data_IF_204388789050
#
_entry.id   IF_204388789050
#
_cell.length_a   1.000
_cell.length_b   1.000
_cell.length_c   1.000
_cell.angle_alpha   90.00
_cell.angle_beta   90.00
_cell.angle_gamma   90.00
#
_symmetry.space_group_name_H-M   'P 1'
#
loop_
_entity.id
_entity.type
_entity.pdbx_description
1 polymer ?
#
# COMPACT_ATOMS: atom_id res chain seq x y z
N UNK A 1 13.85 -16.10 1.40
CA UNK A 1 13.67 -16.50 3.00
C UNK A 1 12.69 -15.84 3.37
N UNK A 2 11.38 -16.83 3.64
CA UNK A 2 10.33 -16.13 3.75
C UNK A 2 9.89 -15.00 5.31
N UNK A 3 9.24 -14.02 5.17
CA UNK A 3 8.98 -12.90 5.94
C UNK A 3 7.52 -13.24 6.52
N UNK A 4 7.75 -14.19 8.15
CA UNK A 4 6.66 -15.05 8.89
C UNK A 4 5.79 -13.10 9.51
N UNK A 5 4.56 -13.15 9.55
CA UNK A 5 3.55 -12.24 10.20
C UNK A 5 3.94 -13.16 11.54
N UNK A 6 3.63 -11.96 12.06
CA UNK A 6 3.03 -12.40 13.68
C UNK A 6 1.38 -13.09 13.52
N UNK A 7 1.27 -13.30 14.76
CA UNK A 7 -0.35 -13.78 14.84
C UNK A 7 -1.12 -12.45 14.88
N UNK A 8 -2.11 -12.77 14.32
CA UNK A 8 -3.30 -11.74 14.28
C UNK A 8 -4.52 -12.49 14.17
N UNK A 9 -5.42 -11.47 13.95
CA UNK A 9 -6.48 -11.65 14.17
C UNK A 9 -7.55 -12.44 13.12
N UNK A 10 -8.45 -13.10 13.37
CA UNK A 10 -9.02 -14.00 11.99
C UNK A 10 -9.56 -13.14 10.99
N UNK A 11 -10.14 -11.79 11.10
CA UNK A 11 -10.16 -10.64 10.15
C UNK A 11 -9.22 -10.52 9.21
N UNK A 12 -7.82 -10.39 10.02
CA UNK A 12 -6.41 -10.08 8.95
C UNK A 12 -5.81 -10.99 8.79
N UNK A 13 -6.23 -12.39 9.13
CA UNK A 13 -5.39 -13.73 8.75
C UNK A 13 -6.30 -14.13 7.32
N UNK A 14 -7.92 -13.89 7.36
CA UNK A 14 -8.70 -14.27 6.61
C UNK A 14 -8.43 -13.12 5.19
N UNK A 15 -8.17 -12.18 5.11
CA UNK A 15 -7.98 -11.06 4.30
C UNK A 15 -6.28 -11.87 3.93
N UNK A 16 -5.35 -12.29 4.60
CA UNK A 16 -4.02 -12.61 3.50
C UNK A 16 -4.39 -13.63 3.07
N UNK A 17 -4.63 -14.82 3.35
CA UNK A 17 -5.42 -15.87 2.41
C UNK A 17 -6.15 -15.10 1.50
N UNK A 18 -7.19 -14.70 1.44
CA UNK A 18 -7.58 -14.01 0.17
C UNK A 18 -6.75 -13.39 -0.55
N UNK A 19 -5.39 -13.04 0.01
CA UNK A 19 -4.43 -11.73 -0.69
C UNK A 19 -3.53 -13.11 -1.56
N UNK A 20 -3.36 -14.36 -0.68
CA UNK A 20 -2.46 -15.30 -1.32
C UNK A 20 -3.03 -16.20 -2.63
N UNK A 21 -4.40 -16.10 -2.40
CA UNK A 21 -5.55 -16.72 -3.34
C UNK A 21 -5.32 -16.04 -4.92
N UNK A 22 -5.58 -14.31 -4.74
CA UNK A 22 -5.43 -12.94 -5.47
C UNK A 22 -3.42 -13.77 -6.19
N UNK A 23 -2.79 -14.01 -5.72
CA UNK A 23 -1.38 -13.74 -6.10
C UNK A 23 -1.10 -15.25 -6.89
N UNK A 24 -1.47 -16.05 -6.42
CA UNK A 24 -1.64 -17.47 -7.31
C UNK A 24 -2.42 -17.19 -8.41
N UNK A 25 -3.31 -16.70 -8.39
CA UNK A 25 -4.48 -16.60 -10.01
C UNK A 25 -3.94 -15.25 -10.84
N UNK A 26 -3.41 -14.16 -10.02
CA UNK A 26 -2.88 -13.21 -10.66
C UNK A 26 -1.39 -12.67 -9.94
N UNK A 27 -0.51 -13.57 -10.35
CA UNK A 27 0.85 -12.94 -10.15
C UNK A 27 1.94 -11.79 -10.33
N UNK A 28 0.98 -10.69 -11.22
CA UNK A 28 1.24 -9.44 -11.55
C UNK A 28 0.44 -8.94 -11.77
N UNK A 29 1.09 -7.37 -12.25
CA UNK A 29 0.10 -6.30 -12.55
C UNK A 29 -0.87 -5.80 -11.26
N UNK A 30 -0.17 -5.74 -9.79
CA UNK A 30 -0.81 -5.21 -8.87
C UNK A 30 0.36 -5.19 -7.30
N UNK A 31 -0.14 -4.00 -6.77
CA UNK A 31 0.80 -4.55 -5.34
C UNK A 31 0.20 -4.19 -3.87
N UNK A 32 0.76 -4.91 -2.96
CA UNK A 32 -0.27 -4.70 -1.58
C UNK A 32 0.54 -3.43 -1.15
N UNK A 33 -0.80 -2.31 -0.50
CA UNK A 33 -0.33 -1.24 -0.18
C UNK A 33 -1.04 -0.87 1.34
N UNK A 34 -1.20 -0.02 1.59
CA UNK A 34 -2.28 0.23 2.99
C UNK A 34 -1.60 -0.37 3.88
N UNK A 35 -2.68 -0.53 4.90
CA UNK A 35 -1.62 -0.54 6.61
C UNK A 35 -1.44 -2.36 5.95
N UNK A 36 -1.48 -3.09 6.41
CA UNK A 36 -1.48 -4.60 5.70
C UNK A 36 0.25 -4.34 5.06
N UNK A 37 0.92 -3.52 4.00
CA UNK A 37 2.12 -3.48 3.50
C UNK A 37 2.81 -3.07 4.65
N UNK A 38 2.46 -1.86 5.75
CA UNK A 38 2.98 -1.57 6.93
C UNK A 38 3.29 -2.76 7.73
N UNK A 39 2.70 -3.33 7.92
CA UNK A 39 2.44 -4.55 9.14
C UNK A 39 3.76 -5.31 8.29
N UNK A 40 3.65 -5.77 6.82
CA UNK A 40 4.34 -6.60 6.64
C UNK A 40 6.39 -6.13 6.46
N UNK A 41 6.34 -4.72 6.26
CA UNK A 41 7.54 -4.04 6.37
C UNK A 41 8.17 -4.03 7.94
N UNK A 42 7.29 -4.33 9.13
CA UNK A 42 7.43 -4.32 10.85
C UNK A 42 7.74 -5.13 10.42
N UNK A 43 7.13 -6.47 10.32
CA UNK A 43 7.53 -7.68 10.55
C UNK A 43 8.80 -8.56 9.94
N UNK A 44 8.79 -8.15 8.60
CA UNK A 44 10.84 -8.20 8.26
C UNK A 44 11.96 -7.62 8.71
N UNK A 45 11.52 -6.34 9.65
CA UNK A 45 12.38 -5.67 10.27
C UNK A 45 12.15 -5.98 11.88
N UNK A 46 11.95 -6.61 11.96
CA UNK A 46 11.39 -6.77 13.61
C UNK A 46 10.99 -5.77 14.69
N UNK A 47 10.08 -5.21 13.99
CA UNK A 47 9.31 -3.36 14.45
C UNK A 47 7.67 -4.62 14.98
N UNK A 48 7.45 -3.49 15.91
CA UNK A 48 5.99 -3.97 16.10
C UNK A 48 5.23 -3.04 15.52
N UNK A 49 4.01 -3.14 15.13
CA UNK A 49 3.08 -2.23 14.43
C UNK A 49 2.36 -1.47 15.47
N UNK A 50 2.72 0.31 15.12
CA UNK A 50 2.00 1.15 15.60
C UNK A 50 0.40 1.02 15.83
N UNK A 51 -0.13 0.52 14.95
CA UNK A 51 -1.55 0.16 14.57
C UNK A 51 -1.95 -1.11 13.81
N UNK A 52 -2.54 -1.65 13.78
CA UNK A 52 -3.06 -2.72 12.77
C UNK A 52 -4.69 -2.30 12.22
N UNK A 53 -4.81 -3.08 11.19
CA UNK A 53 -6.22 -2.75 10.11
C UNK A 53 -6.25 -4.58 9.89
N UNK A 54 -7.86 -4.83 9.91
CA UNK A 54 -7.81 -6.22 8.78
C UNK A 54 -7.68 -6.01 7.45
N UNK A 55 -8.25 -5.12 7.16
CA UNK A 55 -8.61 -4.77 5.57
C UNK A 55 -6.95 -5.11 4.80
N UNK A 56 -6.82 -5.90 3.54
CA UNK A 56 -5.74 -5.79 2.79
C UNK A 56 -6.43 -4.95 1.63
N UNK A 57 -4.95 -3.63 1.34
CA UNK A 57 -5.28 -2.80 0.26
C UNK A 57 -4.54 -3.29 -1.30
N UNK A 58 -4.77 -3.62 -2.33
CA UNK A 58 -4.01 -3.38 -3.63
C UNK A 58 -4.01 -2.61 -4.56
N UNK A 59 -3.33 -1.86 -4.83
CA UNK A 59 -3.13 -1.41 -6.63
C UNK A 59 -2.48 -1.50 -7.35
N UNK A 60 -3.72 -1.42 -8.64
CA UNK A 60 -3.40 -2.83 -9.30
C UNK A 60 -2.90 -1.43 -10.95
N UNK A 61 -1.74 -1.91 -11.60
CA UNK A 61 -1.13 -1.40 -12.51
C UNK A 61 -2.27 -1.45 -13.91
N UNK A 62 -3.03 -0.53 -13.98
CA UNK A 62 -4.27 -0.31 -15.38
C UNK A 62 -3.23 0.46 -16.55
N UNK A 63 -1.94 0.80 -16.10
CA UNK A 63 -1.41 1.22 -17.23
C UNK A 63 -0.70 0.02 -17.83
N UNK A 64 0.22 -0.52 -17.62
CA UNK A 64 0.95 -1.74 -17.90
C UNK A 64 -0.04 -2.81 -18.35
N UNK A 65 -0.82 -2.95 -17.65
CA UNK A 65 -2.01 -3.56 -17.82
C UNK A 65 -3.75 -2.94 -17.99
N UNK A 66 -3.66 -2.94 -19.03
CA UNK A 66 -5.13 -2.40 -19.25
C UNK A 66 -6.36 -3.24 -18.79
N UNK A 67 -6.42 -4.77 -19.16
CA UNK A 67 -7.13 -5.38 -18.08
C UNK A 67 -7.41 -5.57 -16.91
N UNK A 68 -6.34 -5.15 -16.34
CA UNK A 68 -6.12 -5.70 -14.73
C UNK A 68 -7.09 -5.55 -13.90
N UNK A 69 -8.10 -4.26 -13.92
CA UNK A 69 -9.07 -4.39 -12.77
C UNK A 69 -10.22 -5.30 -13.23
N UNK A 70 -10.28 -5.60 -14.44
CA UNK A 70 -11.07 -6.65 -14.90
C UNK A 70 -10.79 -7.69 -14.64
N UNK A 71 -9.71 -8.39 -15.02
CA UNK A 71 -8.94 -9.86 -14.12
C UNK A 71 -8.45 -10.02 -13.10
N UNK A 72 -8.25 -9.00 -11.41
CA UNK A 72 -8.38 -9.24 -10.74
C UNK A 72 -9.60 -9.17 -10.06
N UNK A 73 -10.55 -8.52 -10.58
CA UNK A 73 -11.99 -8.43 -9.83
C UNK A 73 -12.69 -9.62 -10.39
N UNK A 74 -12.72 -10.28 -11.45
CA UNK A 74 -12.75 -11.64 -11.59
C UNK A 74 -12.66 -12.78 -10.86
N UNK A 75 -10.75 -12.57 -10.39
CA UNK A 75 -10.42 -14.04 -10.06
C UNK A 75 -11.04 -13.51 -8.51
N UNK A 76 -11.31 -11.90 -8.45
CA UNK A 76 -11.98 -12.33 -6.72
C UNK A 76 -13.32 -13.17 -6.58
N UNK A 77 -13.70 -12.11 -7.65
CA UNK A 77 -15.43 -13.09 -8.10
C UNK A 77 -15.43 -14.86 -8.13
N UNK A 78 -14.51 -15.47 -8.70
CA UNK A 78 -14.06 -16.67 -8.86
C UNK A 78 -14.31 -17.26 -7.56
N UNK A 79 -12.98 -16.69 -6.56
CA UNK A 79 -12.83 -16.81 -5.11
C UNK A 79 -13.99 -16.45 -4.36
N UNK A 80 -15.08 -16.28 -4.64
CA UNK A 80 -16.21 -16.41 -4.00
C UNK A 80 -16.67 -14.72 -3.04
N UNK A 81 -15.41 -13.93 -3.50
CA UNK A 81 -15.68 -12.74 -2.85
C UNK A 81 -16.76 -11.67 -3.92
N UNK A 82 -17.55 -11.05 -3.25
CA UNK A 82 -18.45 -10.10 -3.47
C UNK A 82 -18.16 -8.48 -3.13
N UNK A 83 -18.64 -8.07 -4.00
CA UNK A 83 -18.13 -6.55 -4.26
C UNK A 83 -18.88 -6.23 -3.10
N UNK A 84 -18.68 -5.18 -2.14
CA UNK A 84 -19.36 -4.10 -0.81
C UNK A 84 -19.52 -3.09 -1.32
N UNK A 85 -20.64 -2.80 -2.15
CA UNK A 85 -21.08 -1.67 -2.07
C UNK A 85 -20.36 -0.57 -3.07
N UNK A 86 -20.65 0.58 -3.60
CA UNK A 86 -20.02 1.98 -4.37
C UNK A 86 -19.41 2.90 -3.28
N UNK A 87 -18.98 3.81 -3.17
CA UNK A 87 -18.47 5.12 -2.53
C UNK A 87 -19.64 6.01 -3.47
N UNK A 88 -19.93 7.21 -2.50
CA UNK A 88 -20.71 8.32 -3.18
C UNK A 88 -20.69 8.72 -4.76
N UNK A 89 -19.25 8.81 -5.31
CA UNK A 89 -19.31 8.87 -6.75
C UNK A 89 -19.21 7.83 -7.50
N UNK A 90 -19.82 6.68 -7.43
CA UNK A 90 -19.89 5.52 -8.08
C UNK A 90 -18.57 4.40 -8.08
N UNK A 91 -18.26 4.40 -7.29
CA UNK A 91 -16.55 3.39 -7.60
C UNK A 91 -16.37 2.44 -6.96
N UNK A 92 -16.21 1.44 -7.42
CA UNK A 92 -15.81 0.24 -6.15
C UNK A 92 -14.25 -0.34 -6.07
N UNK A 93 -14.37 -0.42 -4.91
CA UNK A 93 -13.16 -0.62 -4.51
C UNK A 93 -12.81 -2.03 -3.21
N UNK A 94 -13.89 -2.46 -2.52
CA UNK A 94 -14.31 -2.87 -1.44
C UNK A 94 -15.04 -4.05 -2.26
N UNK A 95 -14.06 -5.58 -1.79
CA UNK A 95 -14.52 -7.25 -2.03
C UNK A 95 -14.23 -7.78 -0.75
N UNK A 96 -15.59 -8.51 -0.37
CA UNK A 96 -15.44 -9.29 0.92
C UNK A 96 -16.02 -10.99 0.37
N UNK A 97 -15.38 -11.60 1.57
CA UNK A 97 -15.49 -12.60 1.66
C UNK A 97 -15.67 -13.18 3.10
N UNK A 98 -16.65 -13.42 3.36
CA UNK A 98 -16.59 -14.05 4.94
C UNK A 98 -15.97 -12.71 6.60
N UNK A 99 -14.91 -13.54 6.79
CA UNK A 99 -13.91 -12.53 7.67
C UNK A 99 -12.56 -11.32 6.22
N UNK A 100 -13.07 -12.23 5.48
CA UNK A 100 -11.64 -11.38 4.59
C UNK A 100 -12.42 -9.92 3.81
N UNK A 101 -11.41 -8.95 4.07
CA UNK A 101 -11.63 -7.86 2.98
C UNK A 101 -10.72 -7.21 1.96
N UNK A 102 -10.67 -6.95 0.86
CA UNK A 102 -9.93 -6.74 0.00
C UNK A 102 -10.02 -5.74 -0.79
N UNK A 103 -9.24 -4.15 -0.61
CA UNK A 103 -9.60 -3.52 -1.16
C UNK A 103 -8.66 -2.79 -2.30
N UNK A 104 -9.43 -3.20 -3.53
CA UNK A 104 -8.78 -2.96 -4.84
C UNK A 104 -8.81 -1.81 -5.36
N UNK A 105 -7.55 -0.72 -5.43
CA UNK A 105 -7.50 0.67 -6.14
C UNK A 105 -6.32 0.58 -7.52
N UNK A 106 -6.95 1.64 -8.04
CA UNK A 106 -6.28 2.08 -9.49
C UNK A 106 -5.63 3.66 -8.99
N UNK A 107 -4.52 3.83 -9.61
CA UNK A 107 -3.57 5.15 -9.58
C UNK A 107 -4.88 6.07 -10.21
N UNK A 108 -4.17 7.28 -9.65
CA UNK A 108 -5.06 8.23 -10.32
C UNK A 108 -4.39 8.69 -11.17
N UNK A 109 -5.12 10.00 -12.55
CA UNK A 109 -4.23 10.80 -13.32
C UNK A 109 -3.13 9.62 -14.17
N UNK A 110 -3.74 8.99 -14.66
CA UNK A 110 -3.27 7.80 -15.75
C UNK A 110 -3.00 8.59 -17.22
N UNK A 111 -3.21 9.53 -17.43
CA UNK A 111 -2.94 9.99 -18.94
C UNK A 111 -3.56 9.85 -20.00
N UNK A 112 -4.23 8.43 -19.61
CA UNK A 112 -5.01 7.94 -20.56
C UNK A 112 -5.98 7.32 -19.75
N UNK A 113 -7.61 7.47 -20.17
CA UNK A 113 -8.31 6.61 -19.53
C UNK A 113 -8.28 5.44 -19.34
N UNK A 114 -7.81 4.63 -18.05
CA UNK A 114 -8.45 3.87 -17.32
C UNK A 114 -9.41 3.33 -17.48
N UNK A 115 -10.74 3.70 -18.05
CA UNK A 115 -11.75 3.86 -18.53
C UNK A 115 -12.31 1.97 -18.08
N UNK A 116 -11.72 1.30 -18.07
CA UNK A 116 -11.80 -0.27 -17.19
C UNK A 116 -13.10 0.21 -16.54
N UNK A 117 -13.71 -0.96 -16.63
CA UNK A 117 -15.11 -1.46 -15.64
C UNK A 117 -14.18 -2.83 -14.72
N UNK A 118 -14.55 -3.04 -13.34
CA UNK A 118 -14.36 -4.39 -13.48
C UNK A 118 -15.46 -5.28 -13.51
N UNK A 119 -15.63 -6.69 -12.87
CA UNK A 119 -16.27 -7.47 -13.26
C UNK A 119 -17.95 -7.39 -13.40
N UNK A 120 -17.96 -6.69 -12.30
CA UNK A 120 -19.34 -5.96 -11.80
C UNK A 120 -19.90 -4.73 -12.40
N UNK A 121 -18.67 -4.45 -13.53
CA UNK A 121 -19.38 -3.00 -14.71
C UNK A 121 -19.10 -1.81 -13.71
N UNK A 122 -18.58 -1.94 -12.96
CA UNK A 122 -17.95 -0.39 -12.03
C UNK A 122 -16.83 -0.12 -12.57
N UNK A 123 -16.34 1.50 -12.39
CA UNK A 123 -15.33 1.50 -11.98
C UNK A 123 -14.60 1.36 -10.94
N UNK A 124 -13.07 1.87 -10.66
CA UNK A 124 -12.10 1.44 -9.66
C UNK A 124 -11.76 2.64 -8.88
N UNK A 125 -11.57 2.23 -7.62
CA UNK A 125 -10.99 4.13 -6.99
C UNK A 125 -10.22 4.66 -7.67
N UNK A 126 -10.07 5.78 -7.93
CA UNK A 126 -8.32 6.11 -7.73
C UNK A 126 -7.68 6.76 -6.90
N UNK A 127 -6.68 6.29 -6.44
CA UNK A 127 -5.88 6.53 -5.54
C UNK A 127 -4.23 7.74 -5.86
N UNK A 128 -3.79 8.90 -5.43
CA UNK A 128 -2.53 9.70 -6.07
C UNK A 128 -1.44 9.07 -5.36
N UNK A 129 -0.39 9.30 -6.44
CA UNK A 129 0.94 8.47 -6.02
C UNK A 129 0.83 6.90 -5.93
N UNK A 130 -0.10 5.82 -6.32
CA UNK A 130 -0.48 4.80 -6.30
C UNK A 130 0.90 4.32 -7.82
N UNK A 131 0.61 4.83 -8.75
CA UNK A 131 1.90 4.97 -9.83
C UNK A 131 3.30 4.59 -9.57
N UNK A 132 3.59 5.44 -8.10
CA UNK A 132 4.78 5.31 -7.09
C UNK A 132 5.60 4.01 -6.69
N UNK A 133 3.93 3.54 -5.98
CA UNK A 133 4.14 2.34 -5.23
C UNK A 133 4.57 1.10 -6.38
N UNK A 134 3.46 0.62 -7.44
CA UNK A 134 3.44 0.02 -8.55
C UNK A 134 5.31 0.00 -8.71
N UNK A 135 5.73 1.32 -9.30
CA UNK A 135 7.07 1.39 -10.15
C UNK A 135 8.18 0.24 -9.03
N UNK A 136 8.27 0.70 -7.91
CA UNK A 136 8.93 0.43 -6.52
C UNK A 136 8.12 -1.32 -6.18
N UNK A 137 7.90 -2.02 -6.56
CA UNK A 137 7.02 -3.18 -6.22
C UNK A 137 8.10 -4.48 -6.74
N UNK A 138 8.38 -4.90 -5.93
CA UNK A 138 9.32 -6.06 -5.16
C UNK A 138 8.35 -7.55 -4.85
N UNK A 139 8.48 -8.55 -5.53
CA UNK A 139 8.29 -9.72 -4.93
C UNK A 139 8.86 -9.88 -3.61
N UNK A 140 8.10 -10.82 -2.59
CA UNK A 140 8.17 -10.86 -1.27
C UNK A 140 7.63 -12.62 -0.93
N UNK A 141 8.20 -13.61 -0.01
CA UNK A 141 7.72 -14.46 0.00
C UNK A 141 7.28 -14.58 1.29
N UNK A 142 5.81 -14.60 2.22
CA UNK A 142 5.12 -14.23 2.94
C UNK A 142 4.37 -15.42 3.65
N UNK A 143 4.95 -15.67 5.25
CA UNK A 143 4.08 -16.96 5.99
C UNK A 143 2.94 -16.29 6.94
N UNK A 144 2.03 -16.55 6.38
CA UNK A 144 1.08 -16.85 7.96
C UNK A 144 0.83 -18.15 8.16
N UNK A 145 0.81 -18.11 9.63
CA UNK A 145 0.51 -19.51 10.32
C UNK A 145 1.57 -21.05 9.07
N UNK A 146 0.62 -21.96 9.03
CA UNK A 146 1.17 -22.83 8.23
C UNK A 146 1.05 -22.57 6.79
N UNK A 147 0.94 -21.48 6.14
CA UNK A 147 0.52 -21.20 5.11
C UNK A 147 1.73 -20.18 4.12
N UNK A 148 2.19 -20.46 3.08
CA UNK A 148 3.41 -19.48 2.68
C UNK A 148 2.75 -18.76 1.16
N UNK A 149 2.72 -17.63 0.80
CA UNK A 149 2.36 -17.63 -0.58
C UNK A 149 3.55 -16.04 -1.08
N UNK A 150 3.74 -15.79 -2.03
CA UNK A 150 4.20 -14.63 -2.90
C UNK A 150 3.62 -13.56 -2.82
N UNK A 151 3.45 -12.63 -2.26
CA UNK A 151 3.16 -11.06 -2.83
C UNK A 151 3.97 -10.26 -3.16
N UNK A 152 3.07 -8.94 -3.96
CA UNK A 152 4.24 -7.82 -4.11
C UNK A 152 3.73 -6.67 -3.43
N UNK A 153 4.70 -6.24 -3.15
CA UNK A 153 4.66 -5.04 -2.33
C UNK A 153 5.76 -3.92 -2.69
N UNK A 154 5.48 -2.57 -2.56
CA UNK A 154 6.34 -1.63 -2.20
C UNK A 154 7.55 -1.92 -1.66
N UNK A 155 8.91 -1.61 -2.45
CA UNK A 155 10.37 -1.30 -1.24
C UNK A 155 9.96 -0.15 -0.22
N UNK A 156 10.48 -0.41 0.95
CA UNK A 156 10.34 0.66 1.88
C UNK A 156 10.21 1.75 1.46
N UNK A 157 11.29 2.34 0.73
CA UNK A 157 11.09 4.10 0.40
C UNK A 157 9.74 3.71 -0.61
N UNK A 158 9.43 3.27 -1.44
CA UNK A 158 7.85 3.04 -2.30
C UNK A 158 6.70 3.16 -1.26
N UNK A 159 6.90 2.69 0.22
CA UNK A 159 5.35 2.58 0.99
C UNK A 159 5.71 3.88 1.44
N UNK A 160 6.94 4.86 1.87
CA UNK A 160 7.12 6.22 2.81
C UNK A 160 6.26 6.89 1.09
N UNK A 161 6.88 6.60 0.37
CA UNK A 161 5.86 7.82 -0.99
C UNK A 161 4.47 7.64 -0.83
N UNK A 162 4.15 6.27 -1.09
CA UNK A 162 2.38 6.07 -1.15
C UNK A 162 1.73 6.65 0.49
N UNK A 163 2.58 6.77 1.62
CA UNK A 163 1.93 6.94 2.53
C UNK A 163 1.47 8.61 2.43
N UNK A 164 2.61 9.48 1.92
CA UNK A 164 3.01 10.56 1.91
C UNK A 164 2.04 11.03 0.91
N UNK A 165 1.78 10.28 -0.46
CA UNK A 165 0.30 10.60 -0.99
C UNK A 165 -0.75 10.29 -0.65
N UNK A 166 -0.86 9.73 0.16
CA UNK A 166 -2.38 9.07 1.11
C UNK A 166 -2.35 10.14 1.79
N UNK A 167 -1.75 10.67 2.32
CA UNK A 167 -2.22 11.84 2.99
C UNK A 167 -2.25 12.72 2.24
N UNK A 168 -1.94 13.08 1.43
CA UNK A 168 -3.00 14.82 0.36
C UNK A 168 -3.84 14.29 0.10
N UNK A 169 -4.75 13.27 0.49
CA UNK A 169 -6.36 13.19 0.38
C UNK A 169 -7.19 13.19 1.10
N UNK A 170 -7.50 14.77 1.09
CA UNK A 170 -7.98 15.90 2.06
C UNK A 170 -9.31 15.31 2.44
N UNK A 171 -10.03 14.66 1.58
CA UNK A 171 -11.29 14.08 1.73
C UNK A 171 -11.53 13.01 2.73
N UNK A 172 -10.37 12.08 3.17
CA UNK A 172 -10.15 10.81 4.07
C UNK A 172 -10.27 11.98 5.24
N UNK A 173 -11.52 11.46 6.08
CA UNK A 173 -11.81 12.02 7.55
C UNK A 173 -10.05 11.42 8.45
N UNK A 174 -9.85 10.10 8.06
CA UNK A 174 -8.54 9.99 9.04
C UNK A 174 -7.29 9.77 8.33
N UNK A 175 -7.40 10.51 7.49
CA UNK A 175 -5.69 11.19 7.10
C UNK A 175 -4.84 10.85 7.73
N UNK A 176 -4.62 11.47 8.95
CA UNK A 176 -4.05 11.80 10.17
C UNK A 176 -2.74 10.31 9.76
N UNK A 177 -3.96 8.92 9.96
CA UNK A 177 -3.20 7.86 10.37
C UNK A 177 -2.02 7.14 9.14
N UNK A 178 -2.26 8.13 8.14
CA UNK A 178 -1.13 8.00 7.14
C UNK A 178 0.37 8.55 7.41
N UNK A 179 -0.02 9.82 8.34
CA UNK A 179 1.61 9.83 9.22
C UNK A 179 1.71 9.30 10.69
N UNK A 180 1.37 8.44 11.23
CA UNK A 180 1.34 7.66 11.73
C UNK A 180 2.29 6.21 11.40
N UNK A 181 1.72 6.04 9.53
CA UNK A 181 2.80 5.37 8.96
C UNK A 181 3.73 5.69 8.67
N UNK A 182 3.64 6.69 8.51
CA UNK A 182 4.96 7.24 7.89
C UNK A 182 5.93 7.76 9.16
N UNK A 183 5.80 7.62 9.81
CA UNK A 183 6.76 7.66 11.06
C UNK A 183 7.15 6.51 11.52
N UNK A 184 6.27 5.20 11.55
CA UNK A 184 6.99 4.47 11.81
C UNK A 184 7.44 3.87 10.20
N UNK A 185 7.35 3.59 9.15
CA UNK A 185 8.22 2.92 7.95
C UNK A 185 9.51 3.90 8.35
N UNK A 186 9.14 5.47 8.50
CA UNK A 186 10.32 6.05 8.60
C UNK A 186 11.63 5.80 9.74
N UNK A 187 11.13 4.99 10.31
CA UNK A 187 12.21 4.58 12.00
C UNK A 187 12.99 3.63 11.86
N UNK A 188 12.11 2.25 10.70
CA UNK A 188 13.36 1.44 10.21
C UNK A 188 14.07 1.81 8.78
N UNK A 189 14.09 2.83 8.68
CA UNK A 189 14.72 3.69 7.12
C UNK A 189 16.28 3.64 7.40
N UNK A 190 16.98 2.78 6.90
CA UNK A 190 18.48 2.46 6.81
C UNK A 190 19.09 3.25 5.97
N UNK A 191 20.78 3.27 6.11
CA UNK A 191 21.60 3.94 4.99
C UNK A 191 21.07 2.84 3.35
N UNK A 192 20.89 1.71 3.89
CA UNK A 192 20.95 0.74 3.02
C UNK A 192 19.98 0.94 1.84
N UNK A 193 18.67 0.73 2.41
CA UNK A 193 17.40 1.47 1.72
C UNK A 193 17.87 2.65 0.82
N UNK A 194 18.53 3.71 1.28
CA UNK A 194 18.65 5.01 0.58
C UNK A 194 19.83 4.61 -0.59
N UNK A 195 20.62 3.97 -0.66
CA UNK A 195 21.84 3.48 -1.30
C UNK A 195 21.34 3.63 -2.86
N UNK A 196 21.81 4.44 -3.89
CA UNK A 196 21.39 5.31 -5.14
C UNK A 196 20.00 5.22 -5.52
N UNK A 197 19.35 5.68 -4.32
CA UNK A 197 17.84 6.04 -4.19
C UNK A 197 17.95 7.36 -4.97
N UNK A 198 16.92 7.82 -5.40
CA UNK A 198 16.56 8.45 -6.40
C UNK A 198 15.11 8.77 -6.09
N UNK A 199 14.17 10.17 -6.18
CA UNK A 199 12.82 10.75 -5.90
C UNK A 199 12.82 10.95 -7.41
N UNK A 200 11.27 10.36 -7.52
CA UNK A 200 11.02 11.52 -9.54
C UNK A 200 10.35 13.03 -8.81
N UNK A 201 10.27 13.59 -9.60
CA UNK A 201 9.62 14.99 -9.28
C UNK A 201 8.09 15.15 -8.16
N UNK A 202 7.64 14.08 -8.39
CA UNK A 202 6.30 13.25 -8.44
C UNK A 202 6.51 12.82 -7.06
N UNK A 203 7.15 11.61 -7.25
CA UNK A 203 7.55 11.43 -5.56
C UNK A 203 7.86 12.52 -4.51
N UNK A 204 8.81 13.34 -4.58
CA UNK A 204 9.58 14.24 -3.97
C UNK A 204 8.85 15.19 -3.66
N UNK A 205 7.41 15.54 -4.73
CA UNK A 205 6.26 16.39 -4.19
C UNK A 205 5.04 15.72 -2.86
N UNK A 206 5.04 14.49 -3.30
CA UNK A 206 4.15 13.83 -2.00
C UNK A 206 5.33 14.09 -0.55
N UNK A 207 6.73 13.45 -0.52
CA UNK A 207 7.35 13.37 0.70
C UNK A 207 7.42 14.83 1.02
N UNK A 208 8.03 15.90 0.01
CA UNK A 208 8.12 17.30 0.73
C UNK A 208 6.93 17.82 1.30
N UNK A 209 5.48 17.37 0.99
CA UNK A 209 4.39 18.02 1.53
C UNK A 209 4.29 17.12 2.82
N UNK A 210 4.31 15.67 2.99
CA UNK A 210 3.76 15.15 4.28
C UNK A 210 5.34 14.91 5.27
N UNK A 211 6.24 15.00 5.33
CA UNK A 211 7.24 14.64 6.14
C UNK A 211 7.50 15.96 7.00
N UNK A 212 7.05 17.34 6.57
CA UNK A 212 7.34 18.40 8.06
C UNK A 212 6.11 18.13 8.80
N UNK A 213 4.73 17.79 8.54
CA UNK A 213 3.87 17.63 9.07
C UNK A 213 3.73 16.51 10.17
N UNK A 214 4.69 15.31 9.07
CA UNK A 214 4.79 14.02 9.94
C UNK A 214 6.29 14.07 11.30
N UNK A 215 6.73 14.78 11.22
CA UNK A 215 7.85 15.24 12.08
C UNK A 215 6.83 16.03 13.47
N UNK A 216 5.68 16.71 13.38
CA UNK A 216 5.06 17.72 14.57
C UNK A 216 4.10 16.81 14.16
N UNK A 217 3.78 14.94 14.32
CA UNK A 217 2.75 14.20 14.64
C UNK A 217 3.25 13.67 15.67
N UNK A 218 2.24 13.24 16.67
CA UNK A 218 2.52 12.77 17.95
C UNK A 218 3.20 11.23 17.69
N UNK A 219 2.65 10.45 16.65
CA UNK A 219 3.47 9.04 16.37
C UNK A 219 5.18 9.37 16.41
N UNK A 220 5.90 10.66 16.03
CA UNK A 220 7.35 10.97 15.47
C UNK A 220 7.67 11.46 16.91
N UNK A 221 7.18 11.57 18.15
CA UNK A 221 7.85 11.30 19.22
C UNK A 221 7.61 10.18 19.59
N UNK A 222 6.59 9.41 20.23
CA UNK A 222 6.80 8.47 20.30
C UNK A 222 7.00 6.90 19.71
N UNK A 223 7.54 6.89 18.57
CA UNK A 223 7.93 5.68 17.93
C UNK A 223 9.42 6.07 18.07
N UNK A 224 10.26 5.41 18.43
CA UNK A 224 11.74 5.36 18.30
C UNK A 224 12.37 5.51 17.04
N UNK A 225 13.28 5.90 16.74
CA UNK A 225 14.11 6.22 15.47
C UNK A 225 13.31 7.24 14.92
N UNK A 226 11.60 7.26 14.85
CA UNK A 226 11.13 8.08 13.57
C UNK A 226 11.78 9.63 13.28
N UNK A 227 12.08 10.14 13.81
CA UNK A 227 12.77 11.65 14.15
C UNK A 227 14.19 11.37 13.19
N UNK A 228 15.19 10.19 13.00
CA UNK A 228 16.03 10.68 12.63
C UNK A 228 15.67 10.18 10.99
N UNK A 229 14.38 9.01 11.15
CA UNK A 229 13.92 8.04 9.94
C UNK A 229 13.31 9.61 8.81
N UNK A 230 12.97 10.13 9.22
CA UNK A 230 12.18 11.46 8.83
C UNK A 230 13.07 12.30 8.38
N UNK A 231 14.23 12.42 9.41
CA UNK A 231 15.55 13.17 8.32
C UNK A 231 16.18 12.51 7.21
N UNK A 232 16.60 11.26 7.62
CA UNK A 232 17.05 11.12 6.32
C UNK A 232 16.32 10.58 5.07
N UNK A 233 14.87 10.86 5.02
CA UNK A 233 13.41 10.96 4.09
C UNK A 233 13.85 12.77 3.83
N UNK A 234 13.71 13.45 4.65
CA UNK A 234 13.54 14.82 3.81
C UNK A 234 15.08 14.91 3.08
N UNK A 235 16.48 14.81 3.45
CA UNK A 235 17.68 14.92 2.64
C UNK A 235 17.79 14.36 1.52
N UNK A 236 16.85 13.50 1.63
CA UNK A 236 16.91 12.29 -0.10
C UNK A 236 16.24 13.41 -0.86
N UNK A 237 14.90 14.51 -0.30
CA UNK A 237 14.15 14.68 -1.53
C UNK A 237 14.75 16.37 -2.20
N UNK A 238 15.50 16.62 -0.80
CA UNK A 238 16.52 18.25 -0.96
C UNK A 238 17.84 17.99 -1.83
N UNK A 239 17.79 16.44 -2.37
CA UNK A 239 18.88 16.26 -3.41
C UNK A 239 18.17 15.65 -4.74
N UNK A 240 16.21 15.61 -4.40
CA UNK A 240 16.10 15.30 -6.04
C UNK A 240 15.40 16.49 -6.60
N UNK A 241 16.05 16.84 -7.98
CA UNK A 241 15.46 17.73 -8.78
C UNK A 241 13.99 18.31 -8.61
N UNK A 242 14.02 19.69 -8.28
CA UNK A 242 12.81 20.16 -8.46
C UNK A 242 11.47 20.48 -9.87
#
# INVERSE_FOLDING_TARGET
MSIALPVMNAEQEASWFGLFHLAKNVPEGWTLVGGQMVHLHCAERGVEPYRSTPDVDAVLDVRGHPQILMTVTSALADAEFEPRGLTASGKQHRWVRGHATIDVLIPAFTGQPGRGVGASGYPGLATPGAIYALRRSEPVEVTVGDTTGTVRRPTLLGALVIKSAAYSITVDPHRNRHLDDLALLASMLTARDLRGAELSKGESKYVREAVPVARDHLAATVIDGAPDGLSRLARLVERSPA
#
